data_IF_185281583654
#
_entry.id   IF_185281583654
#
_cell.length_a   1.000
_cell.length_b   1.000
_cell.length_c   1.000
_cell.angle_alpha   90.00
_cell.angle_beta   90.00
_cell.angle_gamma   90.00
#
_symmetry.space_group_name_H-M   'P 1'
#
loop_
_entity.id
_entity.type
_entity.pdbx_description
1 polymer ?
#
# COMPACT_ATOMS: atom_id res chain seq x y z
N UNK A 1 -1.69 -2.85 -12.93
CA UNK A 1 -1.87 -2.25 -11.96
C UNK A 1 -1.05 -1.42 -11.38
N UNK A 2 -1.33 -0.31 -10.87
CA UNK A 2 -0.05 0.97 -10.99
C UNK A 2 0.25 0.54 -9.34
N UNK A 3 1.53 0.26 -9.10
CA UNK A 3 2.61 0.04 -7.75
C UNK A 3 1.92 1.52 -7.04
N UNK A 4 1.39 1.92 -6.96
CA UNK A 4 0.71 3.03 -5.89
C UNK A 4 -0.42 2.74 -4.71
N UNK A 5 -0.64 1.58 -4.88
CA UNK A 5 -2.01 0.63 -4.17
C UNK A 5 -0.74 -0.18 -2.78
N UNK A 6 0.31 -0.17 -2.89
CA UNK A 6 1.66 -0.78 -2.01
C UNK A 6 2.39 0.20 -1.14
N UNK A 7 2.30 1.56 -1.55
CA UNK A 7 3.13 2.96 -1.06
C UNK A 7 2.43 3.67 0.12
N UNK A 8 2.27 2.80 0.82
CA UNK A 8 2.42 4.11 2.27
C UNK A 8 2.94 3.17 3.45
N UNK A 9 3.90 2.20 2.52
CA UNK A 9 4.88 1.17 3.50
C UNK A 9 6.11 1.66 3.43
N UNK A 10 6.52 2.70 2.27
CA UNK A 10 7.65 3.07 2.06
C UNK A 10 8.26 4.49 3.03
N UNK A 11 8.23 4.04 3.99
CA UNK A 11 9.19 5.21 4.72
C UNK A 11 10.04 4.35 5.40
N UNK A 12 11.38 4.88 4.84
CA UNK A 12 12.77 4.59 4.97
C UNK A 12 12.95 2.98 5.89
N UNK A 13 13.34 2.08 5.23
CA UNK A 13 14.04 0.88 5.71
C UNK A 13 15.31 1.33 5.47
N UNK A 14 16.30 1.46 6.10
CA UNK A 14 17.92 1.35 6.30
C UNK A 14 18.27 0.09 6.77
N UNK A 15 18.55 -1.01 6.43
CA UNK A 15 19.56 -1.80 7.45
C UNK A 15 20.59 -2.04 6.68
N UNK A 16 22.04 -1.54 6.42
CA UNK A 16 22.87 -1.77 6.51
C UNK A 16 23.19 -3.17 7.65
N UNK A 17 23.27 -4.19 7.64
CA UNK A 17 24.01 -5.27 8.42
C UNK A 17 24.00 -6.74 8.28
N UNK A 18 22.76 -6.86 7.65
CA UNK A 18 22.34 -8.14 6.95
C UNK A 18 22.99 -8.66 5.39
N UNK A 19 24.44 -8.65 5.84
CA UNK A 19 25.12 -9.05 4.58
C UNK A 19 24.82 -10.78 4.28
N UNK A 20 24.14 -11.39 3.89
CA UNK A 20 23.70 -12.68 3.44
C UNK A 20 22.36 -13.18 3.40
N UNK A 21 21.88 -12.59 1.98
CA UNK A 21 20.71 -13.14 1.88
C UNK A 21 20.68 -13.68 0.75
N UNK A 22 20.07 -14.88 0.58
CA UNK A 22 20.03 -15.31 -0.70
C UNK A 22 19.57 -14.92 -2.01
N UNK A 23 20.25 -14.67 -3.33
CA UNK A 23 19.87 -13.39 -4.30
C UNK A 23 18.62 -13.77 -5.06
N UNK A 24 18.31 -15.30 -4.71
CA UNK A 24 17.52 -15.82 -5.58
C UNK A 24 15.66 -15.00 -5.02
N UNK A 25 14.95 -14.98 -5.85
CA UNK A 25 13.70 -14.42 -5.49
C UNK A 25 12.78 -15.11 -4.97
N UNK A 26 12.05 -14.81 -3.92
CA UNK A 26 11.45 -15.09 -2.65
C UNK A 26 10.26 -16.40 -3.88
N UNK A 27 10.40 -17.79 -3.23
CA UNK A 27 9.29 -18.42 -4.01
C UNK A 27 7.26 -18.45 -2.79
N UNK A 28 6.90 -18.81 -3.97
CA UNK A 28 5.34 -18.46 -3.91
C UNK A 28 5.08 -19.18 -2.40
N UNK A 29 5.50 -20.24 -1.92
CA UNK A 29 5.47 -20.84 -0.40
C UNK A 29 6.08 -19.93 0.67
N UNK A 30 7.12 -19.53 0.74
CA UNK A 30 8.03 -18.36 1.31
C UNK A 30 7.12 -17.13 1.68
N UNK A 31 5.87 -16.39 0.69
CA UNK A 31 5.56 -15.65 0.40
C UNK A 31 4.06 -16.04 1.52
N UNK A 32 3.98 -16.81 1.35
CA UNK A 32 2.50 -17.46 1.83
C UNK A 32 3.00 -17.94 3.10
N UNK A 33 4.07 -18.70 3.61
CA UNK A 33 4.48 -18.70 4.99
C UNK A 33 4.40 -17.40 5.77
N UNK A 34 4.87 -16.39 5.25
CA UNK A 34 5.24 -14.73 5.93
C UNK A 34 3.93 -14.81 5.89
N UNK A 35 2.87 -14.63 5.30
CA UNK A 35 0.94 -14.48 5.12
C UNK A 35 1.11 -15.08 6.58
N UNK A 36 1.34 -16.79 6.61
CA UNK A 36 0.56 -17.75 7.41
C UNK A 36 0.95 -16.93 9.13
N UNK A 37 2.36 -16.41 8.83
CA UNK A 37 2.97 -16.11 10.07
C UNK A 37 2.25 -14.11 10.72
N UNK A 38 2.22 -13.69 9.45
CA UNK A 38 1.94 -12.03 10.22
C UNK A 38 0.62 -12.15 10.10
N UNK A 39 -0.19 -12.50 9.27
CA UNK A 39 -1.64 -12.14 9.08
C UNK A 39 -2.41 -13.50 8.32
N UNK A 40 -2.42 -14.86 9.14
CA UNK A 40 -3.05 -15.78 9.10
C UNK A 40 -4.85 -16.00 8.68
N UNK A 41 -5.51 -14.55 8.65
CA UNK A 41 -7.12 -14.22 8.61
C UNK A 41 -6.35 -14.11 6.83
N UNK A 42 -5.49 -14.01 6.37
CA UNK A 42 -5.76 -13.82 4.67
C UNK A 42 -5.89 -14.94 4.40
N UNK A 43 -4.50 -16.49 4.76
CA UNK A 43 -5.27 -17.42 4.10
C UNK A 43 -6.76 -17.77 4.37
N UNK A 44 -7.12 -18.15 5.66
CA UNK A 44 -8.37 -18.46 6.00
C UNK A 44 -9.85 -17.93 5.11
N UNK A 45 -9.44 -16.60 4.74
CA UNK A 45 -10.65 -15.76 4.06
C UNK A 45 -10.60 -16.05 2.40
N UNK A 46 -9.26 -16.34 1.48
CA UNK A 46 -9.06 -16.76 0.86
C UNK A 46 -9.66 -18.14 0.41
N UNK A 47 -9.49 -19.21 1.45
CA UNK A 47 -10.06 -20.71 1.55
C UNK A 47 -11.16 -20.61 1.84
N UNK A 48 -11.85 -19.34 1.75
CA UNK A 48 -13.57 -19.16 1.81
C UNK A 48 -14.28 -18.02 0.85
N UNK A 49 -13.32 -17.49 0.10
CA UNK A 49 -14.03 -16.21 -0.84
C UNK A 49 -12.71 -16.58 -2.49
N UNK A 50 -13.33 -16.74 -3.22
CA UNK A 50 -12.76 -16.82 -4.50
C UNK A 50 -12.34 -15.49 -5.01
N UNK A 51 -13.16 -14.38 -4.69
CA UNK A 51 -12.55 -12.92 -4.85
C UNK A 51 -11.40 -12.84 -4.33
N UNK A 52 -11.34 -12.42 -3.21
CA UNK A 52 -10.35 -12.37 -1.89
C UNK A 52 -9.09 -13.53 -2.23
N UNK A 53 -9.57 -14.55 -2.44
CA UNK A 53 -8.10 -15.63 -3.45
C UNK A 53 -7.30 -15.31 -4.50
N UNK A 54 -8.50 -14.55 -5.44
CA UNK A 54 -7.86 -14.27 -6.65
C UNK A 54 -7.03 -12.91 -6.59
N UNK A 55 -7.46 -12.01 -5.60
CA UNK A 55 -6.53 -10.93 -5.17
C UNK A 55 -5.18 -11.31 -4.65
N UNK A 56 -5.14 -12.29 -3.36
CA UNK A 56 -3.93 -13.20 -2.91
C UNK A 56 -2.88 -13.24 -4.14
N UNK A 57 -3.81 -14.58 -4.73
CA UNK A 57 -3.12 -15.10 -5.81
C UNK A 57 -2.12 -14.09 -6.90
N UNK A 58 -3.34 -12.91 -7.04
CA UNK A 58 -2.80 -11.96 -8.30
C UNK A 58 -1.26 -11.22 -7.90
N UNK A 59 -1.52 -10.81 -6.31
CA UNK A 59 -0.46 -10.85 -5.41
C UNK A 59 0.84 -11.70 -5.49
N UNK A 60 0.61 -12.84 -5.40
CA UNK A 60 1.81 -13.79 -5.19
C UNK A 60 2.45 -13.94 -6.77
N UNK A 61 1.49 -13.96 -7.88
CA UNK A 61 1.75 -14.16 -9.12
C UNK A 61 2.60 -12.81 -9.20
N UNK A 62 2.38 -11.68 -9.05
CA UNK A 62 3.31 -10.81 -9.16
C UNK A 62 4.63 -9.89 -8.47
N UNK A 63 4.84 -10.71 -7.36
CA UNK A 63 5.81 -10.54 -6.27
C UNK A 63 7.06 -11.66 -6.70
N UNK A 64 7.99 -10.23 -7.40
CA UNK A 64 9.26 -10.82 -8.04
C UNK A 64 10.81 -9.92 -7.09
N UNK A 65 10.07 -9.78 -5.85
CA UNK A 65 11.02 -9.50 -4.89
C UNK A 65 12.75 -10.10 -4.83
N UNK A 66 13.82 -10.07 -4.78
CA UNK A 66 14.83 -10.86 -3.97
C UNK A 66 14.75 -10.84 -2.88
N UNK A 67 14.88 -12.35 -2.05
CA UNK A 67 15.12 -12.87 -0.88
C UNK A 67 16.12 -12.40 0.21
N UNK A 68 15.88 -10.87 0.17
CA UNK A 68 16.53 -10.24 0.97
C UNK A 68 16.12 -9.91 2.21
N UNK A 69 16.89 -9.23 3.82
CA UNK A 69 16.52 -8.91 4.68
C UNK A 69 15.40 -7.42 4.33
N UNK A 70 15.77 -6.64 3.64
CA UNK A 70 15.12 -5.66 3.37
C UNK A 70 13.38 -6.04 2.84
N UNK A 71 13.45 -7.05 1.91
CA UNK A 71 12.45 -7.53 1.16
C UNK A 71 11.29 -8.10 2.07
N UNK A 72 12.26 -8.79 3.11
CA UNK A 72 11.49 -9.79 3.53
C UNK A 72 10.59 -8.82 4.72
N UNK A 73 11.16 -7.30 5.24
CA UNK A 73 10.84 -6.91 6.25
C UNK A 73 9.28 -5.94 5.37
N UNK A 74 9.68 -5.73 4.45
CA UNK A 74 8.28 -4.90 3.33
C UNK A 74 7.32 -6.22 2.98
N UNK A 75 7.50 -7.11 3.06
CA UNK A 75 6.47 -8.06 3.03
C UNK A 75 5.94 -8.35 3.89
N UNK A 76 6.62 -8.31 5.56
CA UNK A 76 5.85 -8.76 6.52
C UNK A 76 4.80 -7.74 6.20
N UNK A 77 5.43 -6.16 6.25
CA UNK A 77 5.03 -4.81 6.18
C UNK A 77 2.94 -5.31 5.04
N UNK A 78 3.54 -5.63 4.25
CA UNK A 78 2.48 -6.08 3.15
C UNK A 78 0.98 -7.39 4.01
N UNK A 79 1.84 -8.28 4.39
CA UNK A 79 0.95 -9.28 5.16
C UNK A 79 -0.01 -8.31 5.78
N UNK A 80 0.75 -7.87 6.48
CA UNK A 80 0.07 -7.01 8.10
C UNK A 80 -1.06 -6.05 7.53
N UNK A 81 -0.97 -5.39 6.03
CA UNK A 81 -1.93 -4.44 5.64
C UNK A 81 -2.40 -4.66 4.87
N UNK A 82 -2.85 -6.34 4.35
CA UNK A 82 -3.30 -6.79 3.15
C UNK A 82 -4.51 -6.03 2.99
N UNK A 83 -5.47 -6.92 4.53
CA UNK A 83 -6.92 -6.44 4.24
C UNK A 83 -7.03 -4.78 4.65
N UNK A 84 -6.22 -3.78 4.64
CA UNK A 84 -6.56 -2.23 4.65
C UNK A 84 -5.88 -1.98 3.25
N UNK A 85 -5.07 -2.70 2.56
CA UNK A 85 -5.05 -2.20 0.84
C UNK A 85 -6.13 -2.37 0.20
N UNK A 86 -6.92 -4.03 0.19
CA UNK A 86 -7.93 -4.31 -0.04
C UNK A 86 -9.21 -3.09 0.16
N UNK A 87 -9.43 -2.76 1.26
CA UNK A 87 -10.55 -2.04 2.09
C UNK A 87 -10.08 -0.41 1.54
N UNK A 88 -8.39 -0.05 0.99
CA UNK A 88 -8.35 1.25 0.68
C UNK A 88 -8.76 1.43 -0.96
N UNK A 89 -9.05 0.21 -1.69
CA UNK A 89 -9.23 -0.42 -3.21
C UNK A 89 -10.71 -0.12 -3.25
N UNK A 90 -11.93 -0.90 -2.57
CA UNK A 90 -12.83 -1.08 -2.45
C UNK A 90 -13.13 0.43 -2.22
N UNK A 91 -12.48 1.00 -1.32
CA UNK A 91 -13.49 2.54 -0.36
C UNK A 91 -13.27 3.40 -1.82
N UNK A 92 -11.70 3.43 -2.16
CA UNK A 92 -11.83 3.87 -3.85
C UNK A 92 -12.27 4.22 -5.35
N UNK A 93 -12.40 2.79 -5.43
CA UNK A 93 -13.55 2.42 -6.56
C UNK A 93 -14.64 2.74 -6.16
N UNK A 94 -15.58 2.48 -5.02
CA UNK A 94 -16.64 3.03 -4.35
C UNK A 94 -16.90 4.87 -4.59
N UNK A 95 -15.93 5.56 -4.38
CA UNK A 95 -16.07 6.79 -4.41
C UNK A 95 -15.64 7.18 -5.47
N UNK A 96 -14.69 6.97 -6.76
CA UNK A 96 -14.99 7.22 -7.77
C UNK A 96 -16.35 7.10 -8.62
N UNK A 97 -16.70 6.06 -8.41
CA UNK A 97 -17.99 5.53 -8.97
C UNK A 97 -18.87 6.16 -8.54
N UNK A 98 -18.99 7.10 -7.50
CA UNK A 98 -19.70 7.68 -6.66
C UNK A 98 -20.02 9.01 -7.06
N UNK A 99 -18.92 9.98 -6.82
CA UNK A 99 -18.15 10.87 -7.37
C UNK A 99 -18.45 11.19 -8.70
N UNK A 100 -18.32 10.51 -10.00
CA UNK A 100 -18.75 10.50 -11.51
C UNK A 100 -20.03 10.44 -11.51
N UNK A 101 -20.90 9.37 -11.00
CA UNK A 101 -22.31 9.45 -11.14
C UNK A 101 -23.07 10.84 -10.62
N UNK A 102 -22.72 11.34 -9.82
CA UNK A 102 -23.08 12.47 -8.96
C UNK A 102 -22.65 13.80 -9.75
N UNK A 103 -21.72 13.71 -10.04
CA UNK A 103 -21.04 14.99 -10.82
C UNK A 103 -21.25 14.66 -12.48
N UNK A 104 -21.99 13.55 -13.19
CA UNK A 104 -22.24 13.88 -14.33
C UNK A 104 -23.99 14.14 -14.42
N UNK A 105 -24.85 13.71 -13.45
CA UNK A 105 -26.16 14.11 -13.03
C UNK A 105 -26.50 15.65 -12.34
N UNK A 106 -24.87 16.37 -12.60
CA UNK A 106 -24.62 18.18 -12.04
C UNK A 106 -25.27 18.01 -10.31
N UNK A 107 -25.27 16.79 -9.73
CA UNK A 107 -25.14 17.19 -8.16
C UNK A 107 -23.86 17.57 -7.57
N UNK A 108 -24.24 17.35 -6.25
CA UNK A 108 -22.94 18.33 -4.92
C UNK A 108 -22.31 16.34 -4.65
N UNK A 109 -21.09 16.50 -4.74
CA UNK A 109 -20.50 15.00 -4.21
C UNK A 109 -19.86 15.44 -2.86
N UNK A 110 -20.28 16.47 -2.07
CA UNK A 110 -19.64 16.88 -0.82
C UNK A 110 -20.21 15.56 0.43
N UNK A 111 -21.14 14.83 0.30
CA UNK A 111 -21.39 14.19 1.27
C UNK A 111 -21.06 12.56 1.10
N UNK A 112 -20.30 12.40 -0.56
CA UNK A 112 -19.17 11.07 -0.60
C UNK A 112 -17.92 11.31 -0.42
N UNK A 113 -17.72 12.79 -0.61
CA UNK A 113 -16.28 12.93 0.15
C UNK A 113 -15.94 13.09 1.56
N UNK A 114 -17.39 13.63 2.58
CA UNK A 114 -17.02 13.65 4.00
C UNK A 114 -17.04 12.29 4.10
N UNK A 115 -17.99 11.02 3.60
CA UNK A 115 -18.39 9.62 4.00
C UNK A 115 -16.50 9.07 3.68
N UNK A 116 -16.51 9.18 2.44
CA UNK A 116 -15.04 8.37 1.99
C UNK A 116 -13.61 9.05 3.06
N UNK A 117 -13.72 10.41 3.44
CA UNK A 117 -12.65 11.02 4.50
C UNK A 117 -12.49 10.16 6.03
N UNK A 118 -14.35 9.80 6.14
CA UNK A 118 -14.07 9.26 7.47
C UNK A 118 -13.95 7.62 7.32
N UNK A 119 -13.97 7.24 6.33
CA UNK A 119 -13.61 5.71 6.08
C UNK A 119 -12.60 5.77 5.78
N UNK A 120 -11.35 6.56 5.21
CA UNK A 120 -10.35 6.38 5.47
C UNK A 120 -9.15 6.81 6.69
N UNK A 121 -10.09 7.43 7.16
CA UNK A 121 -9.68 7.72 8.68
C UNK A 121 -9.24 6.45 9.05
N UNK A 122 -10.36 5.70 9.44
CA UNK A 122 -9.97 4.18 10.17
C UNK A 122 -8.70 3.61 9.11
N UNK A 123 -9.05 3.47 8.13
CA UNK A 123 -7.80 2.66 7.88
C UNK A 123 -6.08 3.46 7.51
N UNK A 124 -6.27 4.74 7.61
CA UNK A 124 -5.32 5.20 7.52
C UNK A 124 -5.15 4.91 8.94
N UNK A 125 -5.85 4.85 10.03
CA UNK A 125 -5.13 5.03 11.20
C UNK A 125 -4.84 3.38 12.19
N UNK A 126 -5.60 2.55 10.90
CA UNK A 126 -4.34 1.38 11.10
C UNK A 126 -3.64 0.66 10.46
N UNK A 127 -3.61 1.31 9.66
CA UNK A 127 -1.81 1.13 8.56
C UNK A 127 -0.94 1.89 9.50
N UNK A 128 -1.14 2.95 10.30
CA UNK A 128 -0.12 3.74 10.91
C UNK A 128 0.11 2.75 12.66
N UNK A 129 -1.14 1.75 13.02
CA UNK A 129 -1.08 1.17 13.66
C UNK A 129 0.51 0.32 13.49
N UNK A 130 -0.29 -0.80 12.34
CA UNK A 130 0.72 -1.29 11.92
C UNK A 130 2.04 -1.03 11.65
N UNK A 131 2.56 0.25 11.10
CA UNK A 131 3.44 0.60 10.83
C UNK A 131 4.23 0.82 12.13
N UNK A 132 3.66 1.30 13.45
CA UNK A 132 4.38 1.32 14.86
C UNK A 132 4.61 -0.03 15.28
N UNK A 133 3.71 -1.06 15.26
CA UNK A 133 3.86 -2.43 15.12
C UNK A 133 5.17 -2.94 14.87
N UNK A 134 5.25 -3.21 13.34
CA UNK A 134 6.45 -3.26 12.88
C UNK A 134 7.81 -2.55 13.02
N UNK A 135 8.16 -1.33 13.75
CA UNK A 135 9.21 -0.88 14.44
C UNK A 135 9.33 -1.32 15.75
N UNK A 136 8.09 -1.46 16.69
CA UNK A 136 8.24 -2.71 17.72
C UNK A 136 8.82 -3.48 17.12
N UNK A 137 8.72 -4.36 16.58
CA UNK A 137 9.19 -5.85 16.21
C UNK A 137 10.41 -5.66 16.14
N UNK A 138 11.07 -5.06 15.00
CA UNK A 138 12.77 -4.80 14.79
C UNK A 138 13.43 -4.04 15.95
N UNK A 139 12.46 -3.34 16.79
CA UNK A 139 13.42 -3.03 17.52
C UNK A 139 13.68 -4.01 18.86
N UNK A 140 12.57 -5.72 18.95
CA UNK A 140 12.80 -6.25 19.60
C UNK A 140 13.89 -7.27 19.11
N UNK A 141 14.07 -7.40 17.76
CA UNK A 141 14.46 -8.10 16.99
C UNK A 141 16.53 -7.74 17.30
N UNK A 142 16.41 -6.49 17.08
CA UNK A 142 17.59 -5.74 17.14
C UNK A 142 18.08 -6.21 18.71
N UNK A 143 17.51 -6.16 19.19
CA UNK A 143 17.63 -6.36 20.92
C UNK A 143 18.41 -7.45 21.67
N UNK A 144 17.53 -8.41 20.64
CA UNK A 144 17.65 -9.50 20.63
C UNK A 144 19.42 -10.11 20.19
N UNK A 145 19.38 -9.65 18.85
CA UNK A 145 20.87 -9.74 18.26
C UNK A 145 21.37 -9.14 18.92
N UNK A 146 21.37 -8.19 19.82
CA UNK A 146 22.69 -7.44 20.77
C UNK A 146 23.00 -8.57 21.68
N UNK A 147 21.92 -9.04 22.26
CA UNK A 147 21.99 -10.38 23.23
C UNK A 147 23.05 -11.36 22.82
N UNK A 148 22.46 -11.43 21.56
CA UNK A 148 23.35 -13.02 20.85
C UNK A 148 24.78 -12.79 20.95
N UNK A 149 25.26 -11.52 19.95
CA UNK A 149 26.17 -10.85 19.59
C UNK A 149 27.19 -10.93 21.21
N UNK A 150 26.88 -10.64 22.15
CA UNK A 150 27.41 -10.69 23.61
C UNK A 150 28.26 -11.85 23.53
N UNK A 151 26.71 -12.87 23.41
CA UNK A 151 27.22 -14.01 24.08
C UNK A 151 28.00 -14.79 23.10
N UNK A 152 28.23 -14.92 21.52
CA UNK A 152 28.62 -15.17 20.72
C UNK A 152 30.38 -14.80 20.91
N UNK A 153 31.06 -15.79 21.38
CA UNK A 153 32.58 -16.13 21.59
C UNK A 153 33.05 -16.61 20.30
N UNK A 154 32.51 -17.08 19.10
CA UNK A 154 33.32 -17.56 18.23
C UNK A 154 33.84 -16.39 17.11
N UNK A 155 33.06 -14.97 17.42
CA UNK A 155 33.47 -13.55 16.85
C UNK A 155 34.68 -12.98 17.67
N UNK A 156 35.82 -13.03 16.67
CA UNK A 156 37.01 -11.85 17.39
C UNK A 156 36.33 -10.95 17.76
N UNK A 157 37.22 -10.29 18.90
CA UNK A 157 37.57 -9.04 19.55
C UNK A 157 36.95 -7.80 19.00
N UNK A 158 37.14 -7.53 17.57
CA UNK A 158 37.01 -6.74 17.11
C UNK A 158 35.75 -5.95 16.37
N UNK A 159 35.35 -7.75 15.40
CA UNK A 159 34.18 -8.13 14.66
C UNK A 159 32.76 -7.81 15.58
N UNK A 160 32.56 -8.26 17.08
CA UNK A 160 31.98 -8.18 17.75
C UNK A 160 31.96 -6.69 18.66
N UNK A 161 33.14 -5.92 18.73
CA UNK A 161 33.14 -4.80 19.39
C UNK A 161 32.11 -3.67 17.77
N UNK A 162 32.10 -4.12 16.40
CA UNK A 162 32.43 -3.30 15.65
C UNK A 162 29.94 -3.81 15.63
N UNK A 163 30.10 -4.68 15.14
CA UNK A 163 28.35 -5.42 15.33
C UNK A 163 27.84 -5.10 16.78
N UNK A 164 28.29 -4.68 17.95
CA UNK A 164 27.67 -4.44 19.08
C UNK A 164 27.21 -2.37 18.57
N UNK A 165 28.19 -1.80 18.10
CA UNK A 165 28.23 -0.52 17.82
C UNK A 165 27.20 -0.07 16.81
N UNK A 166 26.70 -0.26 15.71
CA UNK A 166 26.09 -1.28 14.74
C UNK A 166 24.69 -1.34 15.07
N UNK A 167 24.32 -2.17 16.58
CA UNK A 167 23.00 -2.93 16.46
C UNK A 167 22.43 -1.82 17.70
N UNK A 168 23.27 -1.17 18.55
CA UNK A 168 23.20 0.02 19.39
C UNK A 168 22.65 1.19 18.70
N UNK A 169 23.65 1.58 17.37
CA UNK A 169 23.37 2.87 16.91
C UNK A 169 21.19 2.53 16.38
N UNK A 170 21.46 1.13 15.47
CA UNK A 170 20.02 0.90 15.54
C UNK A 170 19.15 0.96 16.15
N UNK A 171 19.39 0.64 17.34
CA UNK A 171 18.15 0.48 18.46
C UNK A 171 17.89 1.98 19.31
N UNK A 172 19.14 3.07 19.22
CA UNK A 172 19.05 4.66 19.23
C UNK A 172 17.70 5.14 17.77
N UNK A 173 18.21 4.46 16.87
CA UNK A 173 17.32 5.15 15.91
C UNK A 173 15.93 4.54 15.62
N UNK A 174 15.71 3.15 15.85
CA UNK A 174 14.08 2.60 15.93
C UNK A 174 13.46 3.53 17.13
N UNK A 175 14.05 3.52 18.47
CA UNK A 175 13.61 4.47 19.63
C UNK A 175 13.21 5.62 19.18
N UNK A 176 13.80 6.46 18.33
CA UNK A 176 13.72 7.88 18.20
C UNK A 176 12.06 7.87 17.13
N UNK A 177 12.61 7.19 15.99
CA UNK A 177 11.40 7.24 14.78
C UNK A 177 9.93 6.46 16.04
N UNK A 178 9.91 5.99 16.70
CA UNK A 178 8.93 5.21 17.01
C UNK A 178 8.31 6.46 18.54
N UNK A 179 8.95 7.14 19.08
CA UNK A 179 8.53 8.23 19.53
C UNK A 179 8.19 9.30 18.65
N UNK A 180 8.74 9.51 17.29
CA UNK A 180 8.20 10.24 16.37
C UNK A 180 6.71 9.68 15.72
N UNK A 181 6.91 8.96 15.61
CA UNK A 181 5.66 8.16 15.19
C UNK A 181 4.51 8.08 16.19
N UNK A 182 4.67 7.95 17.14
CA UNK A 182 3.61 8.61 18.33
C UNK A 182 3.60 9.61 18.75
N UNK A 183 4.18 10.75 18.69
CA UNK A 183 3.95 11.95 19.25
C UNK A 183 2.69 12.66 18.11
N UNK A 184 3.22 12.36 16.91
CA UNK A 184 2.17 13.32 16.05
C UNK A 184 1.22 12.47 15.24
N UNK A 185 0.87 11.16 15.72
CA UNK A 185 -0.35 10.29 15.26
C UNK A 185 -1.39 10.55 14.65
N UNK A 186 -2.08 10.97 15.25
CA UNK A 186 -3.51 11.97 14.73
C UNK A 186 -2.92 12.99 13.34
N UNK A 187 -2.48 13.85 13.87
CA UNK A 187 -1.73 15.28 12.51
C UNK A 187 -1.29 14.24 11.63
N UNK A 188 -0.51 13.13 11.61
CA UNK A 188 0.03 12.56 10.51
C UNK A 188 -0.81 11.80 9.28
N UNK A 189 -2.11 11.15 10.55
CA UNK A 189 -3.00 10.63 10.15
C UNK A 189 -3.98 11.19 9.12
N UNK A 190 -4.23 12.52 9.68
CA UNK A 190 -5.05 13.39 9.14
C UNK A 190 -4.63 13.76 7.86
N UNK A 191 -3.63 14.13 7.93
CA UNK A 191 -2.58 14.71 6.59
C UNK A 191 -2.59 13.59 5.67
N UNK A 192 -1.59 12.49 5.98
CA UNK A 192 -1.90 11.40 4.73
C UNK A 192 -3.86 11.34 4.23
N UNK A 193 -4.34 11.25 5.30
CA UNK A 193 -5.82 10.94 4.33
C UNK A 193 -6.38 12.06 3.37
N UNK A 194 -6.02 13.48 3.80
CA UNK A 194 -6.32 14.93 3.03
C UNK A 194 -5.40 14.47 1.61
N UNK A 195 -3.94 14.22 1.71
CA UNK A 195 -3.34 13.98 0.44
C UNK A 195 -3.83 12.96 -0.15
N UNK A 196 -4.26 11.73 0.08
CA UNK A 196 -4.95 10.85 -0.63
C UNK A 196 -6.42 11.10 -1.20
N UNK A 197 -6.95 11.80 -0.39
CA UNK A 197 -8.20 12.35 -0.91
C UNK A 197 -8.58 13.68 -1.88
N UNK A 198 -7.59 14.24 -2.06
CA UNK A 198 -6.99 15.14 -3.03
C UNK A 198 -6.98 14.55 -4.41
N UNK A 199 -5.92 13.49 -3.97
CA UNK A 199 -5.30 12.63 -5.10
C UNK A 199 -6.51 11.83 -5.71
N UNK A 200 -7.27 11.53 -5.37
CA UNK A 200 -8.48 10.72 -5.46
C UNK A 200 -9.46 11.46 -6.05
N UNK A 201 -10.07 12.94 -5.59
CA UNK A 201 -10.71 14.27 -6.65
C UNK A 201 -9.55 13.93 -7.75
N UNK A 202 -8.76 14.75 -7.99
CA UNK A 202 -7.89 14.39 -9.30
C UNK A 202 -8.36 13.10 -10.04
N UNK A 203 -8.16 12.57 -9.83
CA UNK A 203 -7.94 10.94 -10.60
C UNK A 203 -9.87 11.19 -10.91
N UNK A 204 -11.07 11.38 -10.34
CA UNK A 204 -12.24 11.42 -10.70
C UNK A 204 -12.20 12.19 -11.78
N UNK A 205 -11.84 13.60 -11.56
CA UNK A 205 -11.87 14.83 -12.67
C UNK A 205 -11.33 14.39 -13.68
N UNK A 206 -10.13 13.73 -14.02
CA UNK A 206 -9.63 13.23 -15.21
C UNK A 206 -10.08 12.35 -15.23
N UNK A 207 -11.50 11.19 -14.91
CA UNK A 207 -12.25 10.16 -15.85
C UNK A 207 -13.30 11.00 -15.66
N UNK A 208 -13.71 12.05 -15.89
CA UNK A 208 -15.33 12.65 -15.67
C UNK A 208 -14.35 13.36 -17.30
N UNK A 209 -13.66 14.25 -17.41
CA UNK A 209 -12.97 14.63 -18.53
C UNK A 209 -12.91 14.05 -19.44
N UNK A 210 -12.28 13.11 -19.58
CA UNK A 210 -12.53 11.76 -20.69
C UNK A 210 -13.25 10.73 -20.98
N UNK A 211 -14.63 10.57 -19.87
CA UNK A 211 -15.94 10.45 -20.25
C UNK A 211 -16.62 11.50 -21.20
N UNK A 212 -16.33 12.98 -20.52
CA UNK A 212 -16.89 13.90 -21.79
C UNK A 212 -16.35 14.24 -23.15
N UNK A 213 -15.14 14.06 -23.01
CA UNK A 213 -14.28 13.81 -24.54
C UNK A 213 -15.01 12.72 -25.19
N UNK A 214 -15.21 11.58 -25.05
CA UNK A 214 -15.42 10.21 -25.47
C UNK A 214 -16.88 10.66 -26.05
N UNK A 215 -17.47 11.16 -25.25
CA UNK A 215 -19.06 11.47 -25.30
C UNK A 215 -19.21 12.49 -26.28
N UNK A 216 -18.02 13.23 -26.75
CA UNK A 216 -18.24 14.72 -27.86
C UNK A 216 -18.19 14.15 -29.12
N UNK A 217 -16.95 13.27 -28.99
CA UNK A 217 -16.37 12.52 -30.15
C UNK A 217 -17.20 11.64 -31.18
N UNK A 218 -18.37 10.95 -29.72
CA UNK A 218 -19.38 10.05 -30.60
C UNK A 218 -20.17 10.59 -31.05
N UNK A 219 -20.76 11.67 -30.31
CA UNK A 219 -21.71 12.89 -30.87
C UNK A 219 -21.61 13.14 -32.47
N UNK A 220 -20.06 13.92 -32.55
CA UNK A 220 -19.92 13.90 -34.14
C UNK A 220 -19.56 13.36 -34.92
N UNK A 221 -19.12 11.98 -34.58
CA UNK A 221 -19.40 10.93 -35.95
C UNK A 221 -20.78 10.65 -36.03
N UNK A 222 -21.42 10.66 -35.35
CA UNK A 222 -22.95 10.11 -35.57
C UNK A 222 -23.38 11.29 -36.43
N UNK A 223 -23.12 12.42 -35.95
CA UNK A 223 -23.44 13.85 -36.74
C UNK A 223 -23.30 13.79 -38.55
N UNK A 224 -22.11 13.35 -38.17
CA UNK A 224 -20.89 12.87 -39.84
C UNK A 224 -21.66 11.74 -40.40
N UNK A 225 -22.03 10.86 -39.54
CA UNK A 225 -22.92 9.96 -40.81
C UNK A 225 -24.16 10.34 -41.05
N UNK A 226 -24.84 11.02 -40.21
CA UNK A 226 -25.95 11.98 -40.74
C UNK A 226 -26.15 12.79 -42.11
N UNK A 227 -24.97 13.90 -41.86
CA UNK A 227 -24.51 14.50 -43.07
C UNK A 227 -24.37 13.52 -44.38
N UNK A 228 -23.90 12.47 -44.10
CA UNK A 228 -23.23 11.56 -46.03
C UNK A 228 -24.56 10.86 -46.08
N UNK A 229 -25.22 10.41 -45.29
CA UNK A 229 -26.49 9.58 -45.81
C UNK A 229 -27.94 10.72 -46.58
N UNK A 230 -27.52 11.81 -46.05
CA UNK A 230 -28.61 12.97 -46.85
C UNK A 230 -28.70 12.28 -48.49
N UNK A 231 -29.49 12.05 -49.31
CA UNK A 231 -29.63 12.00 -50.49
C UNK A 231 -30.10 13.44 -50.77
N UNK A 232 -29.13 14.07 -52.04
CA UNK A 232 -29.58 15.43 -52.58
C UNK A 232 -31.17 15.51 -52.84
N UNK A 233 -31.38 16.42 -52.34
CA UNK A 233 -33.13 16.61 -53.00
C UNK A 233 -32.36 17.64 -54.32
N UNK A 234 -33.31 17.04 -55.10
CA UNK A 234 -33.18 17.51 -56.05
C UNK A 234 -34.11 18.46 -56.75
N UNK A 235 -33.54 19.95 -57.47
CA UNK A 235 -34.35 20.97 -57.31
C UNK A 235 -35.08 20.81 -58.65
#
# INVERSE_FOLDING_TARGET
MRRSLFILAALALTPAVYAQGDVTPFTREQVLEIFSQYNPSVLEQASQNDDYNTVLDSFLDAYEASNTPMARAELIAVARNFDNSIRLQVLTDAYLQTSSAVSLMGGDASSADRLFREELTDVFSRVWAVTVQLRQYQLAEAKRALKNVRADKTLSQEARNAQIAALKSEIRALKAELKSLQANRGESVLSAVDAYVLQTQQASDGLLQAARQSAAASETENLQIKSNNKKPVAK
#
